data_IF_044746977340
#
_entry.id   IF_044746977340
#
_cell.length_a   1.000
_cell.length_b   1.000
_cell.length_c   1.000
_cell.angle_alpha   90.00
_cell.angle_beta   90.00
_cell.angle_gamma   90.00
#
_symmetry.space_group_name_H-M   'P 1'
#
loop_
_entity.id
_entity.type
_entity.pdbx_description
1 polymer ?
#
# COMPACT_ATOMS: atom_id res chain seq x y z
N UNK A 1 3.16 20.97 -22.08
CA UNK A 1 2.99 19.64 -21.94
C UNK A 1 3.21 19.56 -19.79
N UNK A 2 2.37 18.80 -19.34
CA UNK A 2 2.50 18.05 -18.15
C UNK A 2 2.58 19.09 -16.88
N UNK A 3 1.80 18.39 -16.26
CA UNK A 3 1.76 18.07 -14.40
C UNK A 3 0.80 18.47 -13.53
N UNK A 4 -0.15 17.24 -14.04
CA UNK A 4 -0.96 17.11 -13.19
C UNK A 4 -0.83 15.74 -12.93
N UNK A 5 -0.14 15.16 -11.67
CA UNK A 5 0.04 13.77 -10.83
C UNK A 5 1.30 13.09 -10.39
N UNK A 6 1.91 14.39 -10.16
CA UNK A 6 3.20 14.00 -8.70
C UNK A 6 2.73 13.67 -7.47
N UNK A 7 1.66 14.58 -7.21
CA UNK A 7 0.72 14.43 -5.84
C UNK A 7 -0.01 13.02 -5.32
N UNK A 8 -0.53 12.42 -6.38
CA UNK A 8 -1.50 11.12 -6.63
C UNK A 8 -0.51 9.85 -6.37
N UNK A 9 0.81 9.93 -6.92
CA UNK A 9 1.83 8.78 -6.94
C UNK A 9 2.48 8.65 -5.31
N UNK A 10 2.93 9.99 -4.94
CA UNK A 10 3.24 10.56 -3.41
C UNK A 10 2.39 9.52 -2.54
N UNK A 11 0.76 10.26 -2.74
CA UNK A 11 0.32 9.61 -1.80
C UNK A 11 0.19 8.26 -1.60
N UNK A 12 0.35 7.15 -2.19
CA UNK A 12 0.17 5.63 -3.10
C UNK A 12 1.28 5.62 -2.22
N UNK A 13 2.87 6.05 -2.42
CA UNK A 13 3.62 5.67 -2.27
C UNK A 13 4.04 5.39 -0.49
N UNK A 14 3.55 6.53 0.17
CA UNK A 14 2.89 6.60 1.78
C UNK A 14 2.13 6.12 2.31
N UNK A 15 1.16 5.51 1.16
CA UNK A 15 -0.03 4.44 1.51
C UNK A 15 0.75 2.79 1.42
N UNK A 16 1.46 2.63 0.70
CA UNK A 16 2.18 1.38 0.31
C UNK A 16 3.32 1.12 1.37
N UNK A 17 4.18 2.24 1.53
CA UNK A 17 5.08 1.98 2.88
C UNK A 17 4.61 1.95 4.12
N UNK A 18 3.35 2.64 4.40
CA UNK A 18 2.61 2.36 6.04
C UNK A 18 1.89 0.84 5.78
N UNK A 19 1.12 0.47 4.78
CA UNK A 19 0.69 -1.27 4.78
C UNK A 19 1.87 -2.38 4.19
N UNK A 20 3.31 -2.08 3.91
CA UNK A 20 3.85 -2.91 4.01
C UNK A 20 4.82 -2.85 5.58
N UNK A 21 4.91 -1.79 6.33
CA UNK A 21 5.07 -1.34 7.24
C UNK A 21 4.70 -2.35 8.37
N UNK A 22 3.11 -2.03 8.29
CA UNK A 22 1.85 -2.73 9.31
C UNK A 22 2.18 -4.38 9.03
N UNK A 23 2.80 -5.23 7.41
CA UNK A 23 2.59 -6.58 7.69
C UNK A 23 3.79 -6.80 8.57
N UNK A 24 4.63 -6.61 8.24
CA UNK A 24 6.04 -6.81 8.99
C UNK A 24 6.20 -6.39 9.87
N UNK A 25 5.37 -5.00 10.76
CA UNK A 25 5.54 -5.04 12.60
C UNK A 25 4.21 -5.38 13.06
N UNK A 26 3.13 -5.89 12.53
CA UNK A 26 1.96 -6.79 13.20
C UNK A 26 2.61 -8.33 13.44
N UNK A 27 3.27 -8.64 11.89
CA UNK A 27 3.04 -10.12 11.30
C UNK A 27 2.23 -10.13 11.18
N UNK A 28 1.32 -10.12 10.50
CA UNK A 28 -0.26 -10.26 10.32
C UNK A 28 0.19 -10.75 8.33
N UNK A 29 -0.93 -11.13 7.85
CA UNK A 29 -0.81 -11.65 6.66
C UNK A 29 -1.09 -10.50 5.34
N UNK A 30 -0.59 -10.82 4.74
CA UNK A 30 -0.85 -9.79 3.71
C UNK A 30 -2.75 -9.51 3.59
N UNK A 31 -3.15 -10.77 3.35
CA UNK A 31 -4.50 -10.69 2.93
C UNK A 31 -5.19 -9.88 4.06
N UNK A 32 -5.03 -10.29 5.33
CA UNK A 32 -5.81 -9.19 6.68
C UNK A 32 -4.81 -7.55 6.19
N UNK A 33 -4.25 -7.58 6.02
CA UNK A 33 -4.02 -6.22 6.12
C UNK A 33 -4.61 -5.75 4.42
N UNK A 34 -4.85 -6.02 3.84
CA UNK A 34 -5.66 -5.97 2.36
C UNK A 34 -7.18 -5.47 2.93
N UNK A 35 -7.30 -6.51 3.55
CA UNK A 35 -8.68 -6.40 3.88
C UNK A 35 -9.53 -4.90 4.76
N UNK A 36 -7.85 -5.12 5.78
CA UNK A 36 -7.80 -4.13 6.85
C UNK A 36 -8.49 -2.32 5.82
N UNK A 37 -7.21 -2.67 4.98
CA UNK A 37 -7.03 -1.24 4.33
C UNK A 37 -7.71 -1.29 2.85
N UNK A 38 -8.89 -2.11 2.91
CA UNK A 38 -10.15 -2.29 1.76
C UNK A 38 -9.24 -2.19 0.01
N UNK A 39 -8.22 -2.69 0.44
CA UNK A 39 -7.55 -3.00 -0.81
C UNK A 39 -7.03 -4.45 -1.59
N UNK A 40 -6.91 -4.51 -2.77
CA UNK A 40 -6.38 -5.55 -3.59
C UNK A 40 -5.12 -6.15 -2.93
N UNK A 41 -5.72 -7.62 -2.25
CA UNK A 41 -4.38 -8.37 -1.99
C UNK A 41 -3.36 -8.81 -2.42
N UNK A 42 -3.59 -8.28 -4.20
CA UNK A 42 -2.52 -9.18 -4.99
C UNK A 42 -2.06 -7.53 -5.47
N UNK A 43 -2.25 -6.33 -5.29
CA UNK A 43 -1.93 -4.97 -5.24
C UNK A 43 -0.49 -5.18 -3.84
N UNK A 44 -1.29 -5.36 -2.92
CA UNK A 44 -0.69 -5.64 -1.26
C UNK A 44 0.73 -6.11 -1.65
N UNK A 45 0.59 -7.38 -2.34
CA UNK A 45 1.57 -8.40 -2.21
C UNK A 45 2.75 -8.20 -3.08
N UNK A 46 2.05 -7.55 -4.35
CA UNK A 46 3.32 -7.08 -5.54
C UNK A 46 3.86 -5.67 -4.71
N UNK A 47 3.65 -5.49 -3.62
CA UNK A 47 4.37 -4.47 -2.93
C UNK A 47 5.30 -4.67 -1.67
N UNK A 48 4.83 -6.09 -0.80
CA UNK A 48 5.70 -6.66 -0.06
C UNK A 48 7.20 -7.14 -1.11
#
# INVERSE_FOLDING_TARGET
MGSKSSRSRRYAEEFKRDAVALVCSSGRTVTEVARELGISVEGLRNWV
#
